data_IF_008744531228
#
_entry.id   IF_008744531228
#
_cell.length_a   1.000
_cell.length_b   1.000
_cell.length_c   1.000
_cell.angle_alpha   90.00
_cell.angle_beta   90.00
_cell.angle_gamma   90.00
#
_symmetry.space_group_name_H-M   'P 1'
#
loop_
_entity.id
_entity.type
_entity.pdbx_description
1 polymer ?
#
# COMPACT_ATOMS: atom_id res chain seq x y z
N UNK A 1 -2.59 19.39 -18.05
CA UNK A 1 -2.78 18.38 -16.69
C UNK A 1 -2.92 19.48 -15.55
N UNK A 2 -3.76 19.74 -14.09
CA UNK A 2 -4.15 20.25 -13.52
C UNK A 2 -2.75 20.02 -12.63
N UNK A 3 -2.16 20.71 -12.55
CA UNK A 3 -1.09 20.73 -11.38
C UNK A 3 -1.99 20.21 -9.83
N UNK A 4 -1.77 18.69 -9.46
CA UNK A 4 -2.21 18.53 -8.14
C UNK A 4 -1.46 19.45 -6.85
N UNK A 5 -1.92 20.44 -5.93
CA UNK A 5 -0.80 20.89 -5.16
C UNK A 5 -0.88 20.02 -3.90
N UNK A 6 0.64 20.28 -3.44
CA UNK A 6 1.68 19.32 -2.86
C UNK A 6 0.15 18.78 -1.26
N UNK A 7 -0.08 20.09 -0.66
CA UNK A 7 -1.22 19.75 0.28
C UNK A 7 -2.53 18.87 -0.31
N UNK A 8 -2.93 19.09 -1.15
CA UNK A 8 -3.66 18.38 -1.58
C UNK A 8 -3.49 16.71 -1.88
N UNK A 9 -1.99 16.40 -2.18
CA UNK A 9 -1.77 15.17 -2.74
C UNK A 9 -1.30 14.43 -0.90
N UNK A 10 -0.51 15.05 -0.07
CA UNK A 10 -0.70 14.70 1.64
C UNK A 10 -1.96 14.46 1.76
N UNK A 11 -3.33 15.42 1.69
CA UNK A 11 -4.39 15.42 2.07
C UNK A 11 -4.83 13.86 1.67
N UNK A 12 -4.36 13.56 0.65
CA UNK A 12 -4.79 12.10 -0.16
C UNK A 12 -4.15 10.91 0.57
N UNK A 13 -2.70 11.36 0.57
CA UNK A 13 -1.90 10.23 1.43
C UNK A 13 -2.48 10.07 3.26
N UNK A 14 -2.88 11.26 3.37
CA UNK A 14 -3.52 10.48 5.08
C UNK A 14 -4.96 9.69 5.07
N UNK A 15 -5.30 10.05 3.87
CA UNK A 15 -7.02 9.67 4.13
C UNK A 15 -6.68 8.15 3.12
N UNK A 16 -5.54 8.09 2.76
CA UNK A 16 -5.46 6.55 1.79
C UNK A 16 -4.61 5.39 3.23
N UNK A 17 -3.68 5.58 4.03
CA UNK A 17 -3.25 5.29 5.48
C UNK A 17 -4.43 5.27 6.25
N UNK A 18 -5.51 6.06 6.65
CA UNK A 18 -6.70 6.15 6.90
C UNK A 18 -7.26 4.66 6.61
N UNK A 19 -7.67 4.55 5.54
CA UNK A 19 -8.43 3.87 4.74
C UNK A 19 -7.92 2.14 5.05
N UNK A 20 -6.60 2.21 4.53
CA UNK A 20 -5.57 0.91 4.73
C UNK A 20 -5.54 0.45 6.56
N UNK A 21 -5.56 1.18 7.42
CA UNK A 21 -5.72 1.03 8.48
C UNK A 21 -7.39 0.25 9.09
N UNK A 22 -8.54 1.01 8.80
CA UNK A 22 -9.66 0.56 8.75
C UNK A 22 -9.51 -0.48 7.88
N UNK A 23 -9.10 -0.83 7.29
CA UNK A 23 -9.22 -2.36 6.43
C UNK A 23 -10.18 -2.38 5.34
N UNK A 24 -10.70 -0.94 4.71
CA UNK A 24 -11.20 -0.87 3.58
C UNK A 24 -10.33 -0.23 2.48
N UNK A 25 -10.31 -2.02 2.24
CA UNK A 25 -8.79 -1.93 1.01
C UNK A 25 -9.81 -1.64 -0.33
N UNK A 26 -11.39 -1.71 -0.66
CA UNK A 26 -12.05 -1.26 -1.79
C UNK A 26 -11.66 0.54 -2.04
N UNK A 27 -11.93 1.22 -1.13
CA UNK A 27 -11.92 2.85 -0.93
C UNK A 27 -10.46 2.75 -1.16
N UNK A 28 -9.41 2.31 -0.57
CA UNK A 28 -8.05 2.47 -0.67
C UNK A 28 -7.33 2.14 -2.06
N UNK A 29 -7.96 1.08 -2.58
CA UNK A 29 -7.82 0.92 -4.26
C UNK A 29 -7.99 1.84 -5.08
N UNK A 30 -9.26 2.55 -5.04
CA UNK A 30 -10.21 3.60 -5.52
C UNK A 30 -8.86 5.15 -5.76
N UNK A 31 -8.82 5.00 -4.39
CA UNK A 31 -7.90 6.16 -4.05
C UNK A 31 -5.93 6.01 -4.25
N UNK A 32 -5.90 4.96 -4.58
CA UNK A 32 -4.72 4.65 -4.32
C UNK A 32 -4.21 5.04 -6.08
N UNK A 33 -5.33 4.78 -6.82
CA UNK A 33 -4.71 5.01 -8.51
C UNK A 33 -4.81 6.74 -8.80
N UNK A 34 -5.11 7.14 -7.89
CA UNK A 34 -5.65 8.83 -8.30
C UNK A 34 -3.94 9.47 -7.22
N UNK A 35 -4.10 8.96 -6.13
CA UNK A 35 -2.55 9.26 -5.42
C UNK A 35 -1.14 9.32 -6.10
N UNK A 36 -0.96 7.90 -6.81
CA UNK A 36 0.83 7.84 -7.15
C UNK A 36 0.31 8.21 -8.89
N UNK A 37 -0.83 9.03 -9.28
CA UNK A 37 -0.84 9.71 -10.37
C UNK A 37 -0.35 10.96 -10.01
N UNK A 38 -0.75 11.71 -8.93
CA UNK A 38 -0.28 12.69 -8.31
C UNK A 38 0.88 12.74 -7.82
N UNK A 39 1.86 11.91 -7.07
CA UNK A 39 2.55 11.49 -6.65
C UNK A 39 3.61 11.94 -7.64
N UNK A 40 3.30 10.93 -9.19
CA UNK A 40 4.35 10.96 -10.29
C UNK A 40 4.99 12.22 -10.71
N UNK A 41 3.06 12.77 -11.05
CA UNK A 41 3.15 14.41 -11.51
C UNK A 41 4.01 15.37 -10.51
N UNK A 42 4.05 15.09 -9.39
CA UNK A 42 5.58 16.11 -8.43
C UNK A 42 6.63 15.50 -8.58
N UNK A 43 6.97 14.27 -8.71
CA UNK A 43 8.50 13.93 -8.78
C UNK A 43 9.05 13.52 -9.76
N UNK A 44 8.59 13.31 -11.18
CA UNK A 44 8.50 13.18 -12.89
C UNK A 44 9.84 14.02 -13.02
N UNK A 45 9.78 15.50 -12.79
CA UNK A 45 10.78 16.47 -13.25
C UNK A 45 11.77 16.78 -12.19
N UNK A 46 11.68 16.15 -10.91
CA UNK A 46 12.62 16.40 -10.19
C UNK A 46 14.00 15.68 -10.55
N UNK A 47 15.14 16.52 -10.99
CA UNK A 47 16.50 16.04 -11.36
C UNK A 47 17.54 15.31 -10.05
N UNK A 48 18.10 14.47 -10.13
CA UNK A 48 18.41 13.63 -9.11
C UNK A 48 19.61 14.44 -8.20
N UNK A 49 19.57 14.88 -7.03
CA UNK A 49 20.30 15.58 -6.39
C UNK A 49 19.86 17.06 -6.35
N UNK A 50 18.42 17.25 -6.53
CA UNK A 50 17.75 18.64 -6.33
C UNK A 50 17.74 18.58 -5.20
N UNK A 51 17.67 19.38 -4.17
CA UNK A 51 17.39 19.70 -2.83
C UNK A 51 15.94 19.64 -2.70
N UNK A 52 14.44 18.96 -1.43
CA UNK A 52 14.02 19.10 -1.94
C UNK A 52 13.10 19.77 -1.14
N UNK A 53 12.23 20.56 -1.36
CA UNK A 53 11.16 21.21 -0.35
C UNK A 53 10.75 20.13 1.02
N UNK A 54 10.35 21.25 1.99
CA UNK A 54 10.02 20.43 3.14
C UNK A 54 8.67 19.58 2.87
N UNK A 55 7.78 19.95 2.26
CA UNK A 55 6.85 19.45 1.48
C UNK A 55 6.73 17.83 0.83
N UNK A 56 7.87 18.56 0.17
CA UNK A 56 7.82 17.23 -0.44
C UNK A 56 8.92 16.14 -0.52
N UNK A 57 9.57 16.22 0.87
CA UNK A 57 9.89 15.46 2.02
C UNK A 57 8.87 14.67 2.56
N UNK A 58 7.62 15.83 3.16
CA UNK A 58 7.07 14.69 4.01
C UNK A 58 6.12 14.43 2.91
N UNK A 59 5.62 14.11 1.93
CA UNK A 59 4.62 13.21 0.91
C UNK A 59 6.09 12.09 0.46
N UNK A 60 6.90 12.09 0.30
CA UNK A 60 7.80 10.92 0.42
C UNK A 60 7.77 10.30 1.63
N UNK A 61 8.01 10.36 2.68
CA UNK A 61 7.86 9.76 4.27
C UNK A 61 6.87 9.31 4.20
N UNK A 62 5.43 9.88 3.78
CA UNK A 62 4.25 9.54 3.69
C UNK A 62 4.19 8.13 2.77
N UNK A 63 4.74 8.15 1.56
CA UNK A 63 4.68 7.29 0.13
C UNK A 63 5.47 5.91 1.03
N UNK A 64 6.57 6.43 1.60
CA UNK A 64 7.38 5.04 2.18
C UNK A 64 6.35 4.57 3.43
N UNK A 65 5.93 5.41 4.09
CA UNK A 65 4.59 4.56 4.87
C UNK A 65 3.83 4.13 4.57
N UNK A 66 3.03 4.39 3.19
CA UNK A 66 2.23 3.30 2.59
C UNK A 66 3.14 1.68 1.99
N UNK A 67 4.28 2.30 1.32
CA UNK A 67 4.65 1.27 0.84
C UNK A 67 4.85 0.08 2.30
N UNK A 68 5.35 0.66 3.09
CA UNK A 68 5.97 -0.19 4.17
C UNK A 68 4.70 -0.92 4.75
N UNK A 69 3.64 -0.57 4.99
CA UNK A 69 2.29 -0.61 5.51
C UNK A 69 1.68 -2.42 4.35
N UNK A 70 1.99 -2.12 2.97
CA UNK A 70 1.62 -2.70 1.65
C UNK A 70 2.49 -4.02 1.67
N UNK A 71 3.48 -3.68 2.22
CA UNK A 71 4.36 -5.15 2.00
C UNK A 71 4.38 -5.99 3.19
N UNK A 72 4.02 -4.97 4.35
CA UNK A 72 3.60 -5.91 5.84
C UNK A 72 2.57 -6.78 5.94
N UNK A 73 1.35 -6.10 5.04
CA UNK A 73 0.02 -6.80 4.62
C UNK A 73 0.08 -8.00 3.83
N UNK A 74 0.90 -7.93 2.52
CA UNK A 74 1.52 -9.00 1.67
C UNK A 74 2.02 -9.97 2.40
N UNK A 75 2.95 -9.54 3.19
CA UNK A 75 3.26 -10.74 3.92
C UNK A 75 2.71 -11.64 4.57
N UNK A 76 1.64 -11.27 5.37
CA UNK A 76 0.73 -11.62 6.85
C UNK A 76 -0.10 -12.43 5.64
N UNK A 77 -0.89 -12.05 4.82
CA UNK A 77 -1.68 -12.99 3.91
C UNK A 77 -0.39 -14.05 2.99
N UNK A 78 0.31 -14.02 2.63
CA UNK A 78 1.34 -15.00 2.24
C UNK A 78 1.66 -16.06 3.41
N UNK A 79 1.96 -15.08 4.94
CA UNK A 79 2.00 -16.57 6.05
C UNK A 79 0.40 -17.79 6.23
N UNK A 80 -0.94 -16.49 5.88
CA UNK A 80 -1.57 -17.34 6.07
C UNK A 80 -2.27 -18.10 5.30
N UNK A 81 -2.21 -17.91 3.83
CA UNK A 81 -2.09 -18.29 2.93
C UNK A 81 -1.40 -20.07 3.26
N UNK A 82 0.23 -20.00 3.59
CA UNK A 82 0.29 -21.05 4.27
C UNK A 82 0.17 -22.09 5.08
N UNK A 83 -0.67 -21.55 6.02
CA UNK A 83 -0.91 -22.38 6.94
C UNK A 83 -2.27 -23.13 6.13
N UNK A 84 -2.99 -22.37 5.61
CA UNK A 84 -4.22 -22.87 5.31
C UNK A 84 -3.91 -24.26 4.07
N UNK A 85 -2.97 -23.90 3.55
CA UNK A 85 -2.05 -25.21 2.49
C UNK A 85 -1.80 -26.13 3.01
N UNK A 86 -1.14 -25.99 4.47
CA UNK A 86 -0.70 -27.24 5.53
C UNK A 86 -1.92 -27.81 5.46
N UNK A 87 -3.11 -26.88 6.52
CA UNK A 87 -4.51 -27.82 7.05
C UNK A 87 -5.30 -28.51 5.97
N UNK A 88 -5.39 -27.77 4.90
CA UNK A 88 -5.58 -28.82 3.91
C UNK A 88 -5.11 -30.35 3.41
N UNK A 89 -3.87 -30.06 3.42
CA UNK A 89 -2.85 -30.89 3.62
C UNK A 89 -3.15 -32.06 4.43
N UNK A 90 -3.42 -31.68 5.76
CA UNK A 90 -3.69 -32.34 6.45
C UNK A 90 -5.10 -33.18 6.97
N UNK A 91 -6.15 -32.53 6.16
CA UNK A 91 -7.15 -32.94 6.05
C UNK A 91 -7.72 -33.93 5.06
N UNK A 92 -6.58 -33.67 4.14
CA UNK A 92 -6.73 -35.16 2.82
C UNK A 92 -5.67 -36.55 3.36
N UNK A 93 -5.13 -36.08 4.50
CA UNK A 93 -4.35 -37.49 4.87
C UNK A 93 -5.40 -38.07 6.13
N UNK A 94 -6.08 -37.11 6.78
CA UNK A 94 -6.87 -37.49 7.90
C UNK A 94 -8.12 -38.10 6.59
N UNK A 95 -8.82 -37.78 5.59
CA UNK A 95 -9.39 -38.37 4.79
C UNK A 95 -9.52 -39.41 4.24
N UNK A 96 -7.84 -40.32 3.95
CA UNK A 96 -7.09 -41.07 3.68
C UNK A 96 -7.23 -42.42 4.13
N UNK A 97 -7.04 -42.02 5.90
CA UNK A 97 -6.73 -42.68 6.97
C UNK A 97 -7.70 -42.95 7.99
N UNK A 98 -9.44 -42.37 7.28
CA UNK A 98 -10.00 -42.59 8.32
C UNK A 98 -11.32 -43.51 7.21
N UNK A 99 -11.14 -43.53 6.29
CA UNK A 99 -12.11 -43.52 5.23
C UNK A 99 -12.15 -45.50 4.91
#
# INVERSE_FOLDING_TARGET
>A
MSHVPLSELIEHGNQLLALLEQGDMLAADKLTAHYLSALDGVFQHIELGTALSVEQQQVLLQFQTIHDWVEKAKHLTEQELLQFSKAGRASDLYKLNAG
#
